data_IF_251088916298
#
_entry.id   IF_251088916298
#
_cell.length_a   1.000
_cell.length_b   1.000
_cell.length_c   1.000
_cell.angle_alpha   90.00
_cell.angle_beta   90.00
_cell.angle_gamma   90.00
#
_symmetry.space_group_name_H-M   'P 1'
#
loop_
_entity.id
_entity.type
_entity.pdbx_description
1 polymer ?
#
# COMPACT_ATOMS: atom_id res chain seq x y z
N UNK A 1 1.94 -4.86 1.69
CA UNK A 1 0.87 -6.01 1.27
C UNK A 1 -0.29 -5.77 1.66
N UNK A 2 -0.79 -5.21 2.71
CA UNK A 2 -2.50 -4.90 3.12
C UNK A 2 -2.64 -3.43 2.29
N UNK A 3 -1.88 -2.44 2.06
CA UNK A 3 -2.25 -1.39 1.34
C UNK A 3 -2.19 -1.31 0.05
N UNK A 4 -1.13 -2.38 -0.56
CA UNK A 4 -1.68 -2.78 -1.82
C UNK A 4 -2.71 -3.83 -2.40
N UNK A 5 -3.21 -4.57 -1.46
CA UNK A 5 -4.37 -5.09 -1.70
C UNK A 5 -5.76 -4.33 -1.70
N UNK A 6 -5.35 -3.73 -0.95
CA UNK A 6 -6.92 -2.65 -0.84
C UNK A 6 -7.13 -1.33 -1.41
N UNK A 7 -5.93 -1.05 -1.81
CA UNK A 7 -5.63 -0.33 -2.91
C UNK A 7 -5.99 -0.56 -4.44
N UNK A 8 -5.30 -1.57 -5.01
CA UNK A 8 -5.41 -2.21 -6.10
C UNK A 8 -7.44 -2.96 -6.12
N UNK A 9 -8.07 -3.13 -5.60
CA UNK A 9 -9.41 -3.41 -5.11
C UNK A 9 -10.12 -1.96 -5.65
N UNK A 10 -9.43 -0.89 -4.84
CA UNK A 10 -10.44 0.19 -5.29
C UNK A 10 -10.06 1.11 -6.75
N UNK A 11 -9.05 0.87 -7.21
CA UNK A 11 -8.37 1.11 -8.59
C UNK A 11 -9.33 0.06 -9.87
N UNK A 12 -9.30 -1.43 -9.29
CA UNK A 12 -10.08 -2.36 -10.16
C UNK A 12 -11.68 -1.70 -9.79
N UNK A 13 -12.19 -1.56 -8.58
CA UNK A 13 -13.52 -0.61 -8.82
C UNK A 13 -13.84 0.12 -9.90
N UNK A 14 -13.07 1.06 -9.36
CA UNK A 14 -13.35 2.13 -10.31
C UNK A 14 -12.95 2.21 -12.18
N UNK A 15 -12.07 1.16 -12.21
CA UNK A 15 -11.94 0.67 -13.91
C UNK A 15 -12.94 -0.10 -14.32
N UNK A 16 -13.74 -1.31 -13.60
CA UNK A 16 -15.01 -1.59 -13.85
C UNK A 16 -15.96 -1.03 -14.02
N UNK A 17 -16.10 0.32 -13.93
CA UNK A 17 -17.32 1.10 -13.31
C UNK A 17 -17.92 0.47 -12.18
N UNK A 18 -17.86 -0.05 -11.33
CA UNK A 18 -18.64 -0.29 -9.72
C UNK A 18 -18.20 1.01 -8.92
N UNK A 19 -17.48 2.16 -9.05
CA UNK A 19 -17.26 2.74 -8.42
C UNK A 19 -17.28 4.01 -9.38
N UNK A 20 -17.51 5.32 -9.08
CA UNK A 20 -17.13 6.99 -9.85
C UNK A 20 -15.64 6.68 -9.88
N UNK A 21 -14.80 6.76 -11.10
CA UNK A 21 -13.87 7.36 -11.75
C UNK A 21 -13.70 8.89 -11.24
N UNK A 22 -14.47 9.35 -10.73
CA UNK A 22 -13.88 10.89 -9.95
C UNK A 22 -13.10 11.04 -8.73
N UNK A 23 -11.88 11.52 -8.55
CA UNK A 23 -11.68 11.88 -7.13
C UNK A 23 -12.74 12.25 -6.19
N UNK A 24 -12.71 11.20 -5.31
CA UNK A 24 -13.49 11.53 -4.20
C UNK A 24 -12.45 12.30 -3.04
N UNK A 25 -12.69 13.30 -3.13
CA UNK A 25 -12.71 14.10 -1.71
C UNK A 25 -13.16 14.32 -0.50
N UNK A 26 -12.78 13.74 0.47
CA UNK A 26 -13.31 13.46 1.79
C UNK A 26 -12.79 14.82 2.72
N UNK A 27 -13.80 15.04 3.27
CA UNK A 27 -13.35 16.48 4.05
C UNK A 27 -12.43 16.00 5.18
N UNK A 28 -11.25 17.06 5.35
CA UNK A 28 -10.42 16.47 5.86
C UNK A 28 -9.73 15.25 6.00
N UNK A 29 -9.33 14.72 4.59
CA UNK A 29 -8.69 13.69 4.33
C UNK A 29 -7.40 13.58 4.67
N UNK A 30 -6.43 15.08 4.33
CA UNK A 30 -5.26 15.00 4.96
C UNK A 30 -5.13 14.64 6.48
N UNK A 31 -6.06 14.80 7.44
CA UNK A 31 -5.96 14.76 8.79
C UNK A 31 -6.03 12.96 8.72
N UNK A 32 -6.69 12.13 8.30
CA UNK A 32 -7.02 10.87 8.45
C UNK A 32 -5.84 10.17 7.81
N UNK A 33 -5.14 10.63 6.46
CA UNK A 33 -3.92 10.06 6.20
C UNK A 33 -2.96 10.19 7.28
N UNK A 34 -2.36 11.11 7.20
CA UNK A 34 -1.67 11.76 8.81
C UNK A 34 -1.81 10.70 9.94
N UNK A 35 -2.84 10.81 10.86
CA UNK A 35 -3.71 10.32 11.64
C UNK A 35 -3.27 8.47 11.44
N UNK A 36 -3.39 7.89 10.28
CA UNK A 36 -3.35 6.22 9.81
C UNK A 36 -2.05 6.37 9.86
N UNK A 37 -0.77 6.58 8.85
CA UNK A 37 0.48 6.79 9.17
C UNK A 37 1.04 6.53 10.69
N UNK A 38 0.46 7.79 11.04
CA UNK A 38 1.55 7.65 12.43
C UNK A 38 0.94 6.95 13.44
N UNK A 39 -0.27 6.46 13.39
CA UNK A 39 -0.28 5.26 14.07
C UNK A 39 -0.08 3.73 13.78
N UNK A 40 -0.09 3.58 12.56
CA UNK A 40 0.58 3.13 11.87
C UNK A 40 2.02 2.49 12.05
N UNK A 41 2.75 3.59 12.21
CA UNK A 41 4.41 3.50 12.67
C UNK A 41 4.41 3.27 13.88
N UNK A 42 3.79 3.76 15.04
CA UNK A 42 3.43 3.73 16.61
C UNK A 42 3.30 2.09 16.80
N UNK A 43 2.56 1.37 16.18
CA UNK A 43 2.29 0.18 16.09
C UNK A 43 3.33 -0.71 15.78
N UNK A 44 3.82 -0.25 14.29
CA UNK A 44 5.07 -1.51 14.53
C UNK A 44 6.37 -0.90 15.30
N UNK A 45 6.14 0.36 16.00
CA UNK A 45 7.66 0.09 17.39
C UNK A 45 6.62 -0.40 18.60
N UNK A 46 5.23 -0.71 18.47
CA UNK A 46 5.18 -1.62 20.04
C UNK A 46 5.42 -2.80 19.48
N UNK A 47 5.11 -3.47 18.59
CA UNK A 47 5.24 -4.59 18.21
C UNK A 47 7.20 -4.98 18.41
N UNK A 48 8.05 -4.32 17.96
CA UNK A 48 9.55 -4.43 18.04
C UNK A 48 9.86 -4.31 19.06
N UNK A 49 9.28 -3.29 20.18
CA UNK A 49 9.68 -3.48 21.66
C UNK A 49 9.13 -4.37 22.63
N UNK A 50 8.55 -5.56 22.00
CA UNK A 50 8.27 -6.73 22.19
C UNK A 50 6.82 -7.06 23.61
N UNK A 51 6.21 -5.83 23.50
CA UNK A 51 4.83 -5.50 24.07
C UNK A 51 4.13 -6.93 23.98
N UNK A 52 3.35 -7.45 25.41
CA UNK A 52 2.79 -8.62 25.27
C UNK A 52 1.83 -8.60 24.22
N UNK A 53 1.13 -9.72 23.13
CA UNK A 53 -0.36 -9.51 22.47
C UNK A 53 0.44 -8.86 21.23
N UNK A 54 1.29 -9.38 20.91
CA UNK A 54 1.88 -9.22 19.27
C UNK A 54 1.15 -9.68 17.92
N UNK A 55 0.38 -10.56 18.19
CA UNK A 55 -1.03 -10.95 17.42
C UNK A 55 -1.91 -10.29 17.16
N UNK A 56 -2.44 -9.39 17.89
CA UNK A 56 -3.61 -8.44 18.15
C UNK A 56 -2.63 -7.38 17.43
N UNK A 57 -1.82 -7.00 18.33
CA UNK A 57 -1.32 -5.88 17.66
C UNK A 57 -0.65 -5.59 16.01
N UNK A 58 -0.61 -6.58 15.49
CA UNK A 58 0.11 -7.41 14.20
C UNK A 58 -1.63 -7.06 12.91
N UNK A 59 -2.41 -7.49 14.17
CA UNK A 59 -4.15 -7.82 13.21
C UNK A 59 -4.63 -6.72 13.32
N UNK A 60 -4.66 -5.50 14.04
CA UNK A 60 -5.29 -3.98 14.18
C UNK A 60 -3.93 -3.40 13.50
N UNK A 61 -2.72 -3.55 13.56
CA UNK A 61 -1.63 -2.98 12.13
C UNK A 61 -2.17 -2.92 10.81
N UNK A 62 -2.45 -4.34 10.25
CA UNK A 62 -2.96 -5.20 9.17
C UNK A 62 -4.28 -4.17 8.82
N UNK A 63 -5.17 -3.93 10.05
CA UNK A 63 -6.92 -3.41 9.29
C UNK A 63 -6.13 -1.85 9.19
N UNK A 64 -5.61 -1.44 10.01
CA UNK A 64 -5.12 0.20 9.66
C UNK A 64 -4.18 0.62 8.72
N UNK A 65 -3.80 -0.62 7.95
CA UNK A 65 -2.92 -0.43 6.81
C UNK A 65 -3.96 -1.05 5.62
N UNK A 66 -4.57 -1.93 5.71
CA UNK A 66 -6.01 -1.79 4.62
C UNK A 66 -6.87 -0.71 4.25
N UNK A 67 -7.24 0.17 5.61
CA UNK A 67 -7.76 1.49 5.86
C UNK A 67 -7.12 2.31 4.72
N UNK A 68 -5.87 2.48 5.53
CA UNK A 68 -4.95 3.28 4.54
C UNK A 68 -4.72 3.28 2.99
N UNK A 69 -4.77 2.12 2.53
CA UNK A 69 -4.71 1.83 1.33
C UNK A 69 -6.33 2.57 0.97
N UNK A 70 -7.23 2.03 1.14
CA UNK A 70 -8.56 3.19 0.76
C UNK A 70 -8.34 4.57 0.60
N UNK A 71 -8.14 4.73 1.72
CA UNK A 71 -8.19 6.46 1.71
C UNK A 71 -7.21 7.15 0.63
N UNK A 72 -5.84 6.60 0.38
CA UNK A 72 -4.50 6.47 -0.25
C UNK A 72 -5.25 6.05 -2.17
N UNK A 73 -6.11 5.47 -2.47
CA UNK A 73 -6.69 5.15 -3.56
C UNK A 73 -7.83 5.72 -3.98
N UNK A 74 -8.26 6.05 -3.13
CA UNK A 74 -9.74 7.10 -3.32
C UNK A 74 -9.59 8.31 -4.04
N UNK A 75 -8.47 9.04 -3.47
CA UNK A 75 -8.31 10.40 -4.26
C UNK A 75 -7.90 10.11 -5.35
N UNK A 76 -7.12 9.24 -5.97
CA UNK A 76 -6.80 9.25 -7.29
C UNK A 76 -7.86 9.18 -7.93
N UNK A 77 -7.48 10.06 -9.52
CA UNK A 77 -8.46 10.55 -10.42
C UNK A 77 -8.61 8.88 -10.83
N UNK A 78 -9.76 8.31 -12.19
CA UNK A 78 -9.65 7.28 -13.18
C UNK A 78 -8.63 7.40 -14.25
N UNK A 79 -8.28 8.43 -14.64
CA UNK A 79 -7.52 8.90 -15.64
C UNK A 79 -6.22 8.56 -15.22
N UNK A 80 -5.74 9.12 -13.86
CA UNK A 80 -4.10 8.38 -12.81
C UNK A 80 -4.44 7.05 -12.66
N UNK A 81 -5.25 6.69 -12.35
CA UNK A 81 -5.36 5.46 -12.42
C UNK A 81 -4.23 4.35 -12.67
N UNK A 82 -3.86 4.35 -14.44
CA UNK A 82 -2.55 3.63 -14.65
C UNK A 82 -1.24 3.31 -13.72
N UNK A 83 -0.88 4.73 -12.88
CA UNK A 83 0.42 5.19 -12.75
C UNK A 83 0.06 4.77 -10.94
N UNK A 84 -1.36 4.72 -10.49
CA UNK A 84 -1.12 4.28 -9.23
C UNK A 84 -1.12 2.74 -9.23
N UNK A 85 -1.60 2.14 -10.44
CA UNK A 85 -1.36 0.72 -10.68
C UNK A 85 -0.20 -0.10 -10.43
N UNK A 86 0.64 0.67 -11.22
CA UNK A 86 2.31 0.63 -11.39
C UNK A 86 2.70 0.65 -9.78
N UNK A 87 2.66 2.25 -9.28
CA UNK A 87 2.96 1.74 -8.02
C UNK A 87 2.74 1.20 -6.83
N UNK A 88 1.48 0.66 -7.03
CA UNK A 88 0.90 -0.84 -5.80
C UNK A 88 1.67 -1.80 -6.59
N UNK A 89 1.72 -2.22 -7.63
CA UNK A 89 2.73 -3.46 -8.08
C UNK A 89 4.30 -3.22 -7.44
N UNK A 90 5.12 -1.76 -7.58
CA UNK A 90 6.17 -2.11 -7.29
C UNK A 90 6.29 -2.24 -5.62
N UNK A 91 5.13 -1.56 -4.93
CA UNK A 91 5.10 -1.54 -3.53
C UNK A 91 4.84 -3.27 -2.96
N UNK A 92 3.92 -4.06 -3.86
CA UNK A 92 3.69 -5.46 -3.90
C UNK A 92 5.17 -6.42 -3.61
N UNK A 93 5.59 -5.73 -4.91
CA UNK A 93 7.33 -6.41 -5.24
C UNK A 93 8.32 -6.35 -3.77
N UNK A 94 8.55 -4.91 -3.13
CA UNK A 94 8.93 -4.01 -2.32
C UNK A 94 8.58 -5.55 -0.85
N UNK A 95 7.00 -5.29 -0.64
CA UNK A 95 6.35 -6.40 0.48
C UNK A 95 6.93 -7.52 0.28
N UNK A 96 6.93 -8.09 -0.72
CA UNK A 96 7.15 -9.57 -1.32
C UNK A 96 8.95 -9.62 -0.86
N UNK A 97 9.89 -8.93 -0.74
CA UNK A 97 11.26 -8.69 -0.69
C UNK A 97 11.39 -8.63 0.67
N UNK A 98 10.36 -8.16 1.58
CA UNK A 98 10.72 -7.80 3.03
C UNK A 98 10.18 -9.15 4.13
N UNK A 99 8.93 -9.47 3.52
CA UNK A 99 8.92 -10.95 3.76
C UNK A 99 9.99 -12.15 3.68
N UNK A 100 10.71 -11.97 2.30
CA UNK A 100 11.88 -12.92 2.13
C UNK A 100 12.90 -12.54 3.29
N UNK A 101 12.99 -11.70 3.23
CA UNK A 101 14.24 -11.26 5.09
C UNK A 101 13.55 -11.90 5.91
N UNK A 102 11.93 -11.54 6.14
CA UNK A 102 11.86 -12.04 7.85
C UNK A 102 11.85 -13.99 7.81
N UNK A 103 11.72 -14.23 6.62
CA UNK A 103 11.99 -16.00 6.37
C UNK A 103 13.04 -16.25 5.68
N UNK A 104 14.09 -15.57 5.82
CA UNK A 104 15.99 -15.77 5.30
C UNK A 104 15.58 -16.30 4.21
N UNK A 105 14.77 -16.43 2.75
CA UNK A 105 14.46 -16.44 1.98
C UNK A 105 15.14 -15.43 0.80
N UNK A 106 16.45 -15.86 -0.32
CA UNK A 106 17.33 -15.12 -0.84
C UNK A 106 16.45 -14.95 -2.60
N UNK A 107 15.93 -16.34 -2.34
CA UNK A 107 14.93 -15.95 -3.76
C UNK A 107 13.37 -15.17 -4.03
N UNK A 108 12.98 -15.16 -2.42
CA UNK A 108 11.82 -14.38 -2.74
C UNK A 108 12.44 -12.39 -2.30
N UNK A 109 13.84 -12.42 -1.83
CA UNK A 109 14.36 -11.30 -1.63
C UNK A 109 14.74 -10.93 -3.14
N UNK A 110 15.28 -11.80 -4.25
CA UNK A 110 15.51 -11.26 -5.38
C UNK A 110 14.58 -11.16 -5.99
N UNK A 111 13.37 -11.70 -6.17
CA UNK A 111 12.52 -11.62 -7.17
C UNK A 111 11.78 -10.54 -6.94
N UNK A 112 11.26 -10.19 -5.09
CA UNK A 112 10.72 -9.15 -4.89
C UNK A 112 11.33 -8.00 -5.29
N UNK A 113 12.62 -7.52 -5.20
CA UNK A 113 13.40 -6.80 -5.47
C UNK A 113 13.31 -6.07 -6.94
N UNK A 114 13.01 -7.43 -7.58
CA UNK A 114 13.39 -6.50 -9.01
C UNK A 114 11.62 -6.53 -9.47
N UNK A 115 11.04 -6.94 -9.32
CA UNK A 115 9.40 -6.58 -9.46
C UNK A 115 9.23 -5.18 -8.78
N UNK A 116 9.95 -5.19 -7.78
CA UNK A 116 9.94 -3.75 -6.66
C UNK A 116 10.43 -2.23 -7.93
N UNK A 117 11.76 -2.64 -8.00
CA UNK A 117 12.45 -1.34 -9.03
C UNK A 117 11.94 -1.46 -10.68
N UNK A 118 11.87 -2.50 -11.13
CA UNK A 118 11.02 -2.34 -12.49
C UNK A 118 9.53 -1.67 -12.41
N UNK A 119 8.73 -2.37 -11.14
CA UNK A 119 7.28 -0.79 -11.06
C UNK A 119 7.60 0.44 -11.01
N UNK A 120 9.32 0.55 -10.05
CA UNK A 120 9.25 2.22 -9.61
C UNK A 120 9.55 2.52 -10.77
N UNK A 121 10.66 2.21 -11.54
CA UNK A 121 11.07 2.21 -12.77
C UNK A 121 9.82 2.85 -14.14
N UNK A 122 8.89 2.08 -13.88
CA UNK A 122 7.53 2.10 -14.77
C UNK A 122 7.26 3.43 -14.45
N UNK A 123 6.45 3.53 -13.38
CA UNK A 123 5.66 4.57 -12.83
C UNK A 123 6.49 5.54 -12.69
N UNK A 124 7.71 6.22 -12.73
CA UNK A 124 8.49 7.31 -12.89
C UNK A 124 8.11 7.38 -14.56
N UNK A 125 8.55 6.62 -15.36
CA UNK A 125 8.28 6.66 -17.04
C UNK A 125 6.95 6.89 -17.32
N UNK A 126 5.77 6.72 -16.80
CA UNK A 126 4.44 7.13 -16.65
C UNK A 126 4.41 8.44 -15.93
N UNK A 127 4.76 8.64 -14.95
CA UNK A 127 4.94 9.90 -14.50
C UNK A 127 5.32 11.52 -15.56
N UNK A 128 6.49 10.80 -16.02
CA UNK A 128 7.15 11.87 -17.08
C UNK A 128 6.39 11.75 -18.46
N UNK A 129 6.27 11.43 -18.82
CA UNK A 129 5.09 10.99 -20.00
C UNK A 129 3.88 11.46 -20.40
#
# INVERSE_FOLDING_TARGET
GAVTLSGSLIATAKLSGKMKSKPTVLKNHSVYNFFTLLLTVLLVILITAGVEQTVALSVLAMLLTLFFGVLFTIRVGGADMPVTISLLNSLSGLAGAISGFAINNPLLVAVGSVVGASGLILTQIMCKA
#
